data_IF_454708447465
#
_entry.id   IF_454708447465
#
_cell.length_a   1.000
_cell.length_b   1.000
_cell.length_c   1.000
_cell.angle_alpha   90.00
_cell.angle_beta   90.00
_cell.angle_gamma   90.00
#
_symmetry.space_group_name_H-M   'P 1'
#
loop_
_entity.id
_entity.type
_entity.pdbx_description
1 polymer ?
#
# COMPACT_ATOMS: atom_id res chain seq x y z
N UNK A 1 44.41 -6.06 -74.65
CA UNK A 1 43.13 -5.67 -74.65
C UNK A 1 42.83 -6.83 -73.06
N UNK A 2 42.53 -5.45 -72.24
CA UNK A 2 42.11 -5.77 -71.00
C UNK A 2 40.94 -5.98 -70.86
N UNK A 3 40.37 -7.27 -70.04
CA UNK A 3 38.78 -7.29 -70.02
C UNK A 3 38.73 -7.15 -68.21
N UNK A 4 37.73 -6.11 -68.19
CA UNK A 4 37.40 -5.63 -67.06
C UNK A 4 36.52 -6.74 -66.28
N UNK A 5 36.80 -7.24 -65.29
CA UNK A 5 35.64 -8.19 -64.64
C UNK A 5 35.26 -7.52 -62.95
N UNK A 6 33.83 -7.15 -63.50
CA UNK A 6 32.91 -6.52 -62.64
C UNK A 6 33.02 -7.15 -61.44
N UNK A 7 33.08 -7.19 -60.11
CA UNK A 7 32.35 -7.72 -59.10
C UNK A 7 31.25 -7.35 -58.53
N UNK A 8 30.43 -7.91 -58.39
CA UNK A 8 28.94 -7.63 -58.05
C UNK A 8 28.78 -8.36 -56.14
N UNK A 9 29.12 -7.23 -55.77
CA UNK A 9 29.08 -7.32 -54.32
C UNK A 9 27.05 -7.57 -54.08
N UNK A 10 26.83 -8.98 -53.59
CA UNK A 10 26.06 -9.54 -53.30
C UNK A 10 25.70 -8.99 -51.90
N UNK A 11 24.85 -7.48 -51.01
CA UNK A 11 25.03 -7.13 -49.99
C UNK A 11 23.43 -8.05 -49.34
N UNK A 12 23.91 -9.15 -48.25
CA UNK A 12 23.38 -9.96 -47.49
C UNK A 12 22.81 -8.83 -46.83
N UNK A 13 21.56 -8.01 -46.54
CA UNK A 13 20.95 -7.39 -45.61
C UNK A 13 20.64 -8.50 -44.52
N UNK A 14 21.05 -8.82 -43.74
CA UNK A 14 20.81 -9.78 -42.12
C UNK A 14 19.73 -8.64 -41.90
N UNK A 15 18.37 -9.19 -42.15
CA UNK A 15 16.86 -8.83 -41.36
C UNK A 15 17.55 -9.51 -39.77
N UNK A 16 18.16 -8.58 -39.07
CA UNK A 16 18.00 -8.89 -37.41
C UNK A 16 16.71 -8.20 -36.95
N UNK A 17 15.52 -9.52 -37.07
CA UNK A 17 14.34 -9.54 -36.08
C UNK A 17 14.84 -9.02 -34.35
N UNK A 18 15.11 -8.29 -34.14
CA UNK A 18 15.26 -8.24 -33.14
C UNK A 18 13.92 -8.76 -32.39
N UNK A 19 13.64 -9.51 -31.57
CA UNK A 19 12.88 -9.68 -30.47
C UNK A 19 13.12 -8.73 -29.61
N UNK A 20 12.21 -7.50 -29.43
CA UNK A 20 12.27 -6.55 -28.35
C UNK A 20 11.11 -7.81 -27.29
N UNK A 21 11.63 -7.69 -26.71
CA UNK A 21 11.08 -8.02 -25.34
C UNK A 21 10.20 -6.85 -24.57
N UNK A 22 9.21 -6.69 -25.36
CA UNK A 22 8.15 -5.67 -24.34
C UNK A 22 8.82 -6.26 -22.70
N UNK A 23 8.57 -5.49 -21.93
CA UNK A 23 8.22 -5.58 -20.68
C UNK A 23 6.42 -5.88 -20.81
N UNK A 24 5.95 -7.20 -19.96
CA UNK A 24 4.55 -7.38 -20.34
C UNK A 24 4.51 -6.35 -18.85
N UNK A 25 3.47 -5.45 -19.52
CA UNK A 25 3.12 -4.24 -18.30
C UNK A 25 1.87 -5.38 -17.92
N UNK A 26 2.23 -6.11 -16.85
CA UNK A 26 1.26 -6.59 -16.13
C UNK A 26 0.42 -5.85 -15.43
N UNK A 27 -0.61 -4.73 -15.97
CA UNK A 27 -1.58 -4.30 -15.78
C UNK A 27 -2.59 -4.49 -15.07
N UNK A 28 -2.49 -4.78 -14.04
CA UNK A 28 -3.58 -4.96 -13.13
C UNK A 28 -4.58 -3.83 -12.97
N UNK A 29 -5.40 -4.32 -14.18
CA UNK A 29 -6.23 -3.26 -13.85
C UNK A 29 -6.99 -2.80 -12.40
N UNK A 30 -6.64 -2.35 -12.16
CA UNK A 30 -7.41 -1.45 -10.69
C UNK A 30 -8.83 -0.54 -11.04
N UNK A 31 -9.75 -1.89 -10.97
CA UNK A 31 -11.09 -1.51 -11.45
C UNK A 31 -11.36 -0.39 -10.48
N UNK A 32 -11.85 0.87 -10.89
CA UNK A 32 -12.04 1.80 -10.42
C UNK A 32 -13.59 1.27 -9.43
N UNK A 33 -13.92 0.86 -8.51
CA UNK A 33 -15.18 0.49 -8.25
C UNK A 33 -15.75 2.45 -8.07
N UNK A 34 -16.10 2.83 -8.68
CA UNK A 34 -17.30 4.19 -8.81
C UNK A 34 -18.01 3.63 -7.16
N UNK A 35 -18.02 3.98 -5.94
CA UNK A 35 -18.80 4.36 -4.97
C UNK A 35 -19.18 5.70 -5.32
N UNK A 36 -20.94 5.25 -4.84
CA UNK A 36 -21.63 6.43 -4.98
C UNK A 36 -21.59 7.18 -3.64
N UNK A 37 -21.38 8.61 -3.98
CA UNK A 37 -20.66 9.59 -2.92
C UNK A 37 -21.50 9.63 -1.52
N UNK A 38 -21.43 8.76 -0.52
CA UNK A 38 -21.56 9.20 0.78
C UNK A 38 -21.75 10.62 1.02
N UNK A 39 -22.89 11.15 1.12
CA UNK A 39 -22.60 12.21 1.89
C UNK A 39 -22.69 12.53 3.56
N UNK A 40 -21.57 11.72 4.09
CA UNK A 40 -21.19 11.21 5.51
C UNK A 40 -20.80 12.89 6.21
N UNK A 41 -21.49 13.81 7.41
CA UNK A 41 -20.06 14.25 8.02
C UNK A 41 -19.01 13.69 8.62
N UNK A 42 -19.03 12.64 8.92
CA UNK A 42 -18.39 11.85 9.09
C UNK A 42 -16.27 12.07 8.38
N UNK A 43 -15.48 12.33 9.81
CA UNK A 43 -14.44 12.15 9.25
C UNK A 43 -13.63 11.28 7.63
N UNK A 44 -13.96 10.37 8.90
CA UNK A 44 -13.04 9.30 7.36
C UNK A 44 -14.14 9.08 6.20
N UNK A 45 -15.24 9.85 5.85
CA UNK A 45 -15.76 9.43 4.44
C UNK A 45 -15.86 10.77 3.72
N UNK A 46 -14.90 11.84 4.58
CA UNK A 46 -14.21 13.22 3.47
C UNK A 46 -13.19 12.90 2.31
N UNK A 47 -13.35 13.74 1.58
CA UNK A 47 -12.27 13.66 0.12
C UNK A 47 -10.84 14.33 0.98
N UNK A 48 -9.99 13.82 0.58
CA UNK A 48 -8.39 14.08 0.85
C UNK A 48 -8.29 15.63 0.70
N UNK A 49 -8.25 16.74 0.76
CA UNK A 49 -8.16 18.06 0.73
C UNK A 49 -6.28 18.54 0.88
N UNK A 50 -5.85 19.24 0.16
CA UNK A 50 -4.88 19.47 0.52
C UNK A 50 -4.00 20.17 1.98
N UNK A 51 -2.58 19.48 1.53
CA UNK A 51 -2.22 19.46 3.49
C UNK A 51 -2.48 18.14 4.37
N UNK A 52 -3.13 17.48 3.92
CA UNK A 52 -3.69 16.09 4.58
C UNK A 52 -2.55 15.38 4.11
N UNK A 53 -2.50 14.28 5.34
CA UNK A 53 -0.79 13.36 5.30
C UNK A 53 -1.62 12.26 4.42
N UNK A 54 -1.03 11.39 3.64
CA UNK A 54 -1.80 10.59 2.70
C UNK A 54 -0.59 9.48 2.89
N UNK A 55 -0.60 8.34 3.55
CA UNK A 55 0.22 7.45 2.95
C UNK A 55 0.11 6.85 1.95
N UNK A 56 0.99 6.50 1.03
CA UNK A 56 0.73 5.57 -0.16
C UNK A 56 1.34 4.31 -0.03
N UNK A 57 0.25 2.70 -0.28
CA UNK A 57 1.18 1.58 -0.11
C UNK A 57 1.54 0.76 -1.35
N UNK A 58 2.60 0.65 -1.57
CA UNK A 58 2.74 -0.13 -3.56
C UNK A 58 3.10 -1.50 -2.75
N UNK A 59 2.31 -2.43 -3.04
CA UNK A 59 2.09 -4.02 -3.14
C UNK A 59 2.09 -4.86 -4.14
N UNK A 60 1.93 -6.01 -3.85
CA UNK A 60 2.35 -6.71 -5.46
C UNK A 60 1.27 -6.85 -5.62
N UNK A 61 -0.09 -6.44 -4.89
CA UNK A 61 -1.76 -7.17 -5.91
C UNK A 61 -1.94 -5.53 -6.36
N UNK A 62 -0.99 -4.56 -6.12
CA UNK A 62 -1.68 -3.04 -6.56
C UNK A 62 -1.18 -1.94 -5.31
N UNK A 63 -1.38 -0.36 -6.01
CA UNK A 63 -1.02 0.44 -4.89
C UNK A 63 -2.94 1.36 -4.29
N UNK A 64 -2.83 1.13 -3.47
CA UNK A 64 -3.56 1.86 -2.48
C UNK A 64 -3.67 2.86 -1.31
N UNK A 65 -4.16 3.96 -0.68
CA UNK A 65 -3.63 5.43 -0.49
C UNK A 65 -4.56 5.08 1.06
N UNK A 66 -4.14 5.95 1.82
CA UNK A 66 -4.77 6.07 3.19
C UNK A 66 -4.51 7.55 3.87
N UNK A 67 -5.64 7.77 4.04
CA UNK A 67 -5.05 9.46 4.58
C UNK A 67 -5.10 9.18 5.95
N UNK A 68 -4.08 9.99 6.52
CA UNK A 68 -3.51 9.90 8.26
C UNK A 68 -4.20 11.26 9.10
N UNK A 69 -4.96 10.58 10.24
CA UNK A 69 -5.25 11.61 11.50
C UNK A 69 -4.31 11.89 12.16
N UNK A 70 -3.25 12.68 12.24
CA UNK A 70 -2.49 12.60 13.15
C UNK A 70 -2.92 13.70 14.61
N UNK A 71 -3.81 14.31 14.21
CA UNK A 71 -4.62 15.10 15.25
C UNK A 71 -5.69 14.57 15.84
N UNK A 72 -5.94 13.24 15.46
CA UNK A 72 -6.88 12.22 16.42
C UNK A 72 -5.67 10.99 16.73
N UNK A 73 -4.67 10.81 16.49
CA UNK A 73 -3.83 9.57 16.40
C UNK A 73 -2.34 9.86 16.91
N UNK A 74 -1.67 11.00 17.73
CA UNK A 74 -0.52 12.10 17.01
C UNK A 74 0.42 10.40 17.15
N UNK A 75 0.75 9.90 18.42
CA UNK A 75 1.58 8.83 18.57
C UNK A 75 1.50 7.82 17.37
N UNK A 76 0.44 7.45 17.38
CA UNK A 76 0.12 6.48 16.05
C UNK A 76 0.98 6.68 14.75
N UNK A 77 0.23 7.92 14.11
CA UNK A 77 0.66 8.88 12.82
C UNK A 77 2.17 9.13 13.28
N UNK A 78 3.12 9.42 14.34
CA UNK A 78 4.59 9.85 14.39
C UNK A 78 5.11 8.62 14.01
N UNK A 79 4.90 7.20 14.70
CA UNK A 79 5.04 5.81 14.94
C UNK A 79 5.47 5.46 13.59
N UNK A 80 4.02 5.32 12.54
CA UNK A 80 3.81 5.36 11.37
C UNK A 80 4.86 5.82 10.22
N UNK A 81 4.69 7.15 10.88
CA UNK A 81 5.23 8.08 9.60
C UNK A 81 7.40 7.62 9.48
N UNK A 82 7.16 7.61 11.18
CA UNK A 82 9.22 7.55 11.10
C UNK A 82 9.53 6.50 10.54
N UNK A 83 8.38 5.55 10.86
CA UNK A 83 9.06 3.79 10.40
C UNK A 83 8.91 4.00 8.57
N UNK A 84 8.04 4.68 8.04
CA UNK A 84 8.36 4.99 6.84
C UNK A 84 9.09 5.68 5.94
N UNK A 85 9.53 6.58 6.85
CA UNK A 85 10.70 7.10 6.53
C UNK A 85 12.22 6.67 6.88
N UNK A 86 12.11 5.55 7.55
CA UNK A 86 13.26 5.05 7.66
C UNK A 86 13.08 3.66 6.44
N UNK A 87 11.96 3.43 5.91
CA UNK A 87 11.94 2.35 4.87
C UNK A 87 11.69 1.13 5.88
N UNK A 88 10.98 1.18 7.00
CA UNK A 88 10.58 -0.69 7.80
C UNK A 88 10.06 -1.18 7.10
N UNK A 89 9.10 -0.46 6.66
CA UNK A 89 7.69 -1.40 5.77
C UNK A 89 8.60 -1.91 4.45
N UNK A 90 9.49 -1.52 3.78
CA UNK A 90 9.81 -1.85 2.46
C UNK A 90 10.11 -3.46 2.81
N UNK A 91 9.14 -4.22 1.75
CA UNK A 91 9.88 -5.55 1.77
C UNK A 91 8.82 -6.76 2.98
N UNK A 92 8.43 -5.95 3.79
CA UNK A 92 7.62 -6.50 4.93
C UNK A 92 6.59 -7.47 4.13
N UNK A 93 5.94 -8.32 4.48
CA UNK A 93 4.98 -9.11 3.73
C UNK A 93 3.66 -9.06 4.86
N UNK A 94 2.33 -9.03 4.14
CA UNK A 94 1.50 -9.19 4.82
C UNK A 94 1.28 -10.75 5.53
N UNK A 95 1.23 -9.90 7.23
CA UNK A 95 1.09 -11.71 8.29
C UNK A 95 -0.21 -12.16 8.79
N UNK A 96 -0.84 -11.71 7.91
CA UNK A 96 -2.30 -12.23 8.54
C UNK A 96 -3.84 -11.79 7.38
N UNK A 97 -4.24 -12.80 6.78
CA UNK A 97 -5.55 -12.49 5.96
C UNK A 97 -6.57 -13.41 6.92
N UNK A 98 -7.71 -12.62 7.13
CA UNK A 98 -8.86 -13.00 7.73
C UNK A 98 -10.01 -12.76 6.72
N UNK A 99 -10.93 -13.69 6.03
CA UNK A 99 -11.93 -12.91 5.25
C UNK A 99 -13.13 -12.55 6.10
N UNK A 100 -13.31 -11.20 5.05
CA UNK A 100 -14.76 -10.58 6.12
C UNK A 100 -13.98 -9.83 7.36
N UNK A 101 -12.84 -9.50 7.16
CA UNK A 101 -12.66 -9.20 8.72
C UNK A 101 -10.94 -7.82 8.53
N UNK A 102 -9.92 -8.91 8.43
CA UNK A 102 -9.07 -7.85 8.06
C UNK A 102 -7.97 -8.74 7.18
N UNK A 103 -6.75 -7.21 7.17
CA UNK A 103 -5.31 -7.48 6.11
C UNK A 103 -4.65 -7.03 7.21
N UNK A 104 -3.78 -7.89 7.74
CA UNK A 104 -2.82 -7.21 8.76
C UNK A 104 -1.14 -7.39 8.15
N UNK A 105 -0.28 -6.42 8.74
CA UNK A 105 1.16 -6.41 8.35
C UNK A 105 1.91 -5.51 9.45
N UNK A 106 3.13 -5.00 8.47
CA UNK A 106 4.05 -4.48 9.90
C UNK A 106 4.90 -4.99 10.67
N UNK A 107 4.50 -6.59 10.77
CA UNK A 107 5.48 -7.40 11.73
C UNK A 107 6.97 -7.43 11.16
N UNK A 108 8.24 -7.25 11.92
CA UNK A 108 9.15 -7.34 10.82
C UNK A 108 9.18 -9.06 10.96
N UNK A 109 10.65 -9.09 10.57
CA UNK A 109 11.01 -10.60 10.60
C UNK A 109 11.53 -11.62 11.99
N UNK A 110 11.45 -10.67 12.84
CA UNK A 110 11.40 -11.62 13.91
C UNK A 110 9.74 -11.59 14.53
N UNK A 111 8.56 -11.71 13.73
CA UNK A 111 7.72 -11.83 14.53
C UNK A 111 7.14 -10.46 15.08
N UNK A 112 8.02 -9.49 15.68
CA UNK A 112 7.63 -8.27 16.27
C UNK A 112 7.22 -7.13 15.66
N UNK A 113 6.79 -6.49 16.06
CA UNK A 113 6.47 -4.97 16.10
C UNK A 113 7.98 -3.89 16.00
N UNK A 114 8.12 -2.96 15.52
CA UNK A 114 8.53 -1.73 15.74
C UNK A 114 8.25 -0.55 16.14
N UNK A 115 9.12 0.50 16.82
CA UNK A 115 8.82 1.76 16.46
C UNK A 115 9.98 2.92 16.65
N UNK A 116 10.01 3.76 16.07
CA UNK A 116 10.83 4.64 16.63
C UNK A 116 11.54 5.25 17.48
N UNK A 117 10.81 5.12 18.85
CA UNK A 117 11.63 5.09 20.09
C UNK A 117 12.08 4.44 20.53
N UNK A 118 12.93 3.16 19.53
CA UNK A 118 13.83 2.25 20.24
C UNK A 118 13.14 0.68 20.53
N UNK A 119 12.05 0.34 20.32
CA UNK A 119 11.35 -0.68 20.77
C UNK A 119 10.60 0.09 22.12
N UNK A 120 10.31 1.03 22.45
CA UNK A 120 9.19 1.18 23.64
C UNK A 120 7.95 1.53 22.89
N UNK A 121 7.20 0.69 23.35
CA UNK A 121 5.28 0.39 22.34
C UNK A 121 5.15 1.99 22.87
N UNK A 122 3.68 2.33 22.32
CA UNK A 122 3.08 3.21 22.64
C UNK A 122 1.19 2.61 23.36
N UNK A 123 1.03 3.48 24.24
CA UNK A 123 -0.74 3.14 23.86
C UNK A 123 -1.92 3.21 23.09
N UNK A 124 -2.80 2.33 23.00
CA UNK A 124 -3.86 2.98 22.23
C UNK A 124 -4.41 3.98 21.91
N UNK A 125 -4.30 4.39 21.24
CA UNK A 125 -4.89 6.03 20.90
C UNK A 125 -6.75 5.82 20.10
N UNK A 126 -7.24 6.56 20.85
CA UNK A 126 -9.03 5.87 20.66
C UNK A 126 -9.61 7.28 20.13
N UNK A 127 -10.56 7.49 18.93
CA UNK A 127 -11.04 8.96 18.75
C UNK A 127 -12.52 8.31 18.63
N UNK A 128 -13.58 9.00 19.20
CA UNK A 128 -15.14 9.48 18.80
C UNK A 128 -15.33 9.43 17.70
N UNK A 129 -14.38 10.53 16.91
CA UNK A 129 -13.98 10.31 15.23
C UNK A 129 -14.13 9.31 14.46
N UNK A 130 -13.27 8.40 14.59
CA UNK A 130 -12.62 7.26 14.16
C UNK A 130 -13.02 5.92 14.42
N UNK A 131 -13.93 5.22 13.45
CA UNK A 131 -14.42 3.51 13.53
C UNK A 131 -13.20 2.95 12.39
N UNK A 132 -14.08 2.02 12.73
CA UNK A 132 -13.58 0.54 12.37
C UNK A 132 -14.56 0.21 10.91
N UNK A 133 -14.58 1.25 9.77
CA UNK A 133 -15.34 0.78 8.58
C UNK A 133 -14.55 0.29 7.80
N UNK A 134 -14.99 -0.21 6.92
CA UNK A 134 -14.84 -1.26 5.63
C UNK A 134 -13.44 0.07 5.42
N UNK A 135 -12.14 -0.79 5.14
CA UNK A 135 -11.28 -0.06 4.58
C UNK A 135 -10.25 1.24 5.20
N UNK A 136 -10.89 0.93 6.74
CA UNK A 136 -10.10 1.70 7.81
C UNK A 136 -8.78 1.06 8.06
N UNK A 137 -7.80 2.27 7.83
CA UNK A 137 -6.37 1.38 8.74
C UNK A 137 -6.01 1.85 10.02
N UNK A 138 -5.92 1.00 10.59
CA UNK A 138 -5.93 0.65 12.26
C UNK A 138 -4.67 0.09 12.86
N UNK A 139 -4.13 1.05 14.26
CA UNK A 139 -2.85 0.39 14.62
C UNK A 139 -3.54 -1.41 15.53
N UNK A 140 -2.38 -2.18 15.43
CA UNK A 140 -2.65 -3.50 15.77
C UNK A 140 -2.06 -3.23 17.65
N UNK A 141 -2.72 -3.49 18.43
CA UNK A 141 -2.78 -3.90 19.67
C UNK A 141 -2.48 -5.08 20.11
N UNK A 142 -0.99 -5.33 21.12
CA UNK A 142 -0.66 -6.66 21.55
C UNK A 142 -1.64 -7.00 22.80
N UNK A 143 -1.38 -7.96 23.04
CA UNK A 143 -1.70 -8.36 24.32
C UNK A 143 -1.89 -7.53 25.70
N UNK A 144 -0.67 -6.68 25.78
CA UNK A 144 -0.48 -5.29 26.80
C UNK A 144 -1.35 -4.14 26.72
N UNK A 145 -2.17 -4.40 25.24
CA UNK A 145 -2.40 -2.95 24.96
C UNK A 145 -1.73 -1.67 24.33
N UNK A 146 -0.74 -2.40 24.22
CA UNK A 146 0.51 -1.11 23.47
C UNK A 146 0.30 -1.64 21.89
N UNK A 147 0.68 -0.08 21.08
CA UNK A 147 0.48 -0.63 19.84
C UNK A 147 2.37 -0.26 19.52
N UNK A 148 2.50 -0.81 18.36
CA UNK A 148 3.88 -0.67 17.43
C UNK A 148 4.04 -0.10 15.86
N UNK A 149 4.23 -0.95 15.21
CA UNK A 149 4.45 -0.93 13.96
C UNK A 149 3.43 -1.79 13.22
N UNK A 150 2.46 -2.98 13.59
CA UNK A 150 1.68 -3.86 13.32
C UNK A 150 0.68 -2.89 12.74
N UNK A 151 -0.11 -2.89 11.58
CA UNK A 151 -1.00 -2.65 11.46
C UNK A 151 -2.10 -3.55 10.55
N UNK A 152 -3.40 -2.98 10.63
CA UNK A 152 -4.34 -3.90 9.64
C UNK A 152 -5.69 -3.18 9.03
N UNK A 153 -5.98 -3.37 7.56
CA UNK A 153 -6.89 -2.63 7.20
C UNK A 153 -8.22 -3.44 7.35
N UNK A 154 -9.47 -2.74 7.21
CA UNK A 154 -10.69 -3.43 7.63
C UNK A 154 -11.26 -4.08 6.43
N UNK A 155 -11.35 -5.01 6.47
CA UNK A 155 -11.83 -5.82 5.38
C UNK A 155 -13.58 -5.26 5.20
N UNK A 156 -14.44 -5.97 6.03
CA UNK A 156 -15.64 -5.87 6.79
C UNK A 156 -15.74 -6.10 8.11
N UNK A 157 -16.57 -5.64 9.12
CA UNK A 157 -17.05 -5.99 10.43
C UNK A 157 -17.92 -7.14 10.10
N UNK A 158 -17.51 -8.43 10.68
CA UNK A 158 -18.73 -9.61 10.58
C UNK A 158 -19.97 -9.32 11.23
N UNK A 159 -21.18 -8.96 10.95
CA UNK A 159 -22.32 -9.02 10.82
C UNK A 159 -22.84 -7.52 10.59
N UNK A 160 -22.31 -6.47 9.97
CA UNK A 160 -22.45 -5.46 9.49
C UNK A 160 -22.99 -5.51 8.33
N UNK A 161 -23.50 -5.21 7.43
CA UNK A 161 -24.20 -5.39 6.18
C UNK A 161 -23.69 -4.11 5.77
N UNK A 162 -22.97 -4.41 4.42
CA UNK A 162 -22.12 -2.98 4.00
C UNK A 162 -23.22 -2.51 3.79
N UNK A 163 -23.40 -0.78 3.77
CA UNK A 163 -24.15 0.18 3.65
C UNK A 163 -24.17 -0.06 2.43
N UNK A 164 -25.18 -0.67 1.56
CA UNK A 164 -25.23 -0.46 -0.14
C UNK A 164 -25.87 1.04 -0.29
#
# INVERSE_FOLDING_TARGET
MLKKFGAVCLAAVLLLTGCTLRPQENGSKVQSISRPAVESAELQFTHPAAGDTVAVFDTSAGVFRAVLFPEKAPQACDNFIGLVQQGYYNGLTVSRVENQFVVEAGQGADGKGSTIWKGSRYPVETSDSLHHYAGALCMGVDVSGECASVFYVVESLPGEQSVT
#
